data_IF_354558749557
#
_entry.id   IF_354558749557
#
_cell.length_a   1.000
_cell.length_b   1.000
_cell.length_c   1.000
_cell.angle_alpha   90.00
_cell.angle_beta   90.00
_cell.angle_gamma   90.00
#
_symmetry.space_group_name_H-M   'P 1'
#
loop_
_entity.id
_entity.type
_entity.pdbx_description
1 polymer ?
#
# COMPACT_ATOMS: atom_id res chain seq x y z
N UNK A 1 -0.23 -4.93 15.80
CA UNK A 1 0.56 -4.21 16.69
C UNK A 1 -0.30 -3.58 17.96
N UNK A 2 -1.56 -4.34 18.35
CA UNK A 2 -1.51 -4.36 19.41
C UNK A 2 -1.32 -4.89 20.72
N UNK A 3 -0.44 -6.39 20.45
CA UNK A 3 0.44 -7.16 20.53
C UNK A 3 1.86 -6.78 21.37
N UNK A 4 2.36 -5.91 20.41
CA UNK A 4 3.75 -4.83 20.67
C UNK A 4 3.32 -4.06 21.21
N UNK A 5 2.47 -3.29 21.53
CA UNK A 5 2.04 -1.92 22.09
C UNK A 5 1.67 -2.68 23.64
N UNK A 6 1.19 -3.76 23.90
CA UNK A 6 1.13 -4.81 25.18
C UNK A 6 2.52 -4.93 25.75
N UNK A 7 3.72 -5.46 24.83
CA UNK A 7 4.87 -5.86 25.20
C UNK A 7 5.68 -4.52 25.54
N UNK A 8 5.16 -3.42 24.39
CA UNK A 8 5.97 -2.09 25.18
C UNK A 8 6.24 -1.33 26.33
N UNK A 9 4.95 -1.91 27.15
CA UNK A 9 4.43 -1.52 28.49
C UNK A 9 4.47 -2.39 29.89
N UNK A 10 5.70 -3.02 29.40
CA UNK A 10 5.48 -4.45 30.68
C UNK A 10 4.84 -4.14 31.75
N UNK A 11 5.44 -3.70 32.57
CA UNK A 11 5.32 -3.17 34.26
C UNK A 11 3.69 -3.08 34.00
N UNK A 12 3.16 -1.86 33.27
CA UNK A 12 1.78 -1.38 33.34
C UNK A 12 0.63 -2.29 32.76
N UNK A 13 1.26 -3.34 31.58
CA UNK A 13 0.51 -4.72 30.94
C UNK A 13 0.64 -6.02 31.94
N UNK A 14 1.56 -6.28 32.37
CA UNK A 14 1.33 -7.02 33.66
C UNK A 14 0.53 -6.54 34.72
N UNK A 15 0.51 -5.86 35.16
CA UNK A 15 -0.31 -5.35 36.34
C UNK A 15 -1.78 -5.17 35.74
N UNK A 16 -2.16 -5.38 34.19
CA UNK A 16 -3.92 -5.17 33.83
C UNK A 16 -3.90 -6.34 33.37
N UNK A 17 -2.92 -7.08 32.76
CA UNK A 17 -3.69 -8.64 32.01
C UNK A 17 -2.27 -9.57 32.47
N UNK A 18 -1.81 -9.66 33.82
CA UNK A 18 -0.76 -10.94 34.49
C UNK A 18 0.46 -11.31 33.43
N UNK A 19 0.97 -11.90 33.88
CA UNK A 19 1.95 -12.65 33.09
C UNK A 19 1.45 -13.38 32.32
N UNK A 20 0.06 -14.24 32.50
CA UNK A 20 0.10 -14.45 31.14
C UNK A 20 -0.47 -13.78 29.87
N UNK A 21 -1.35 -13.10 30.39
CA UNK A 21 -1.84 -12.11 29.00
C UNK A 21 -0.49 -11.23 28.75
N UNK A 22 0.71 -11.12 28.87
CA UNK A 22 1.82 -10.60 28.49
C UNK A 22 2.57 -11.92 27.61
N UNK A 23 2.55 -12.72 27.97
CA UNK A 23 3.10 -14.12 27.53
C UNK A 23 2.33 -14.19 25.84
N UNK A 24 0.90 -14.55 25.66
CA UNK A 24 0.43 -14.52 24.85
C UNK A 24 0.50 -13.68 23.94
N UNK A 25 0.91 -12.61 24.24
CA UNK A 25 1.08 -11.11 23.36
C UNK A 25 1.95 -11.62 23.30
N UNK A 26 3.29 -11.82 23.14
CA UNK A 26 4.33 -12.27 23.02
C UNK A 26 4.55 -13.16 21.76
N UNK A 27 3.53 -14.49 21.88
CA UNK A 27 3.44 -15.51 20.87
C UNK A 27 2.72 -15.31 19.90
N UNK A 28 1.93 -14.17 19.94
CA UNK A 28 1.14 -13.70 18.91
C UNK A 28 2.02 -12.77 18.13
N UNK A 29 2.47 -11.91 19.14
CA UNK A 29 3.37 -10.60 18.09
C UNK A 29 4.66 -11.49 17.13
N UNK A 30 5.09 -12.35 17.93
CA UNK A 30 6.42 -13.08 17.03
C UNK A 30 5.76 -13.69 15.73
N UNK A 31 4.51 -14.84 15.99
CA UNK A 31 4.11 -15.18 14.24
C UNK A 31 3.35 -13.99 13.78
N UNK A 32 2.71 -13.12 13.94
CA UNK A 32 3.33 -11.48 13.63
C UNK A 32 4.17 -10.96 12.17
N UNK A 33 5.19 -11.04 13.15
CA UNK A 33 6.85 -10.67 12.69
C UNK A 33 6.77 -11.46 11.75
N UNK A 34 7.10 -13.24 12.34
CA UNK A 34 7.57 -13.72 10.77
C UNK A 34 6.55 -13.62 9.16
N UNK A 35 5.19 -13.69 9.77
CA UNK A 35 4.23 -13.60 8.68
C UNK A 35 4.67 -12.18 7.77
N UNK A 36 4.30 -11.19 8.18
CA UNK A 36 4.68 -9.40 7.90
C UNK A 36 6.01 -10.21 7.20
N UNK A 37 7.45 -10.03 8.08
CA UNK A 37 8.58 -10.76 7.02
C UNK A 37 8.82 -10.93 6.02
N UNK A 38 7.42 -12.49 6.46
CA UNK A 38 7.71 -13.14 4.63
C UNK A 38 6.66 -13.03 3.82
N UNK A 39 5.76 -11.83 4.16
CA UNK A 39 5.05 -11.21 3.12
C UNK A 39 5.84 -10.16 2.29
N UNK A 40 6.77 -9.35 3.32
CA UNK A 40 7.84 -8.57 2.17
C UNK A 40 8.34 -9.37 1.73
N UNK A 41 9.01 -10.15 2.11
CA UNK A 41 10.26 -11.06 1.16
C UNK A 41 9.98 -11.57 0.05
N UNK A 42 8.72 -12.51 0.05
CA UNK A 42 8.30 -13.30 -0.57
C UNK A 42 7.29 -12.79 -1.79
N UNK A 43 6.14 -12.02 -1.44
CA UNK A 43 5.20 -11.38 -2.10
C UNK A 43 5.45 -10.18 -2.53
N UNK A 44 5.94 -9.05 -1.76
CA UNK A 44 6.06 -7.88 -1.71
C UNK A 44 7.65 -7.36 -2.57
N UNK A 45 7.98 -7.96 -2.35
CA UNK A 45 9.83 -8.37 -3.23
C UNK A 45 9.67 -8.59 -4.64
N UNK A 46 8.88 -9.54 -4.68
CA UNK A 46 8.34 -10.00 -6.11
C UNK A 46 7.66 -9.36 -6.95
N UNK A 47 6.95 -8.47 -6.79
CA UNK A 47 5.87 -7.54 -7.58
C UNK A 47 6.25 -6.41 -7.59
N UNK A 48 7.12 -6.36 -6.78
CA UNK A 48 7.91 -4.39 -7.08
C UNK A 48 9.33 -4.83 -7.47
N UNK A 49 10.22 -6.45 -7.00
CA UNK A 49 11.46 -5.93 -8.08
C UNK A 49 11.44 -7.31 -9.10
N UNK A 50 10.89 -8.79 -9.01
CA UNK A 50 11.07 -9.72 -9.62
C UNK A 50 10.06 -9.92 -10.61
N UNK A 51 8.50 -8.99 -10.43
CA UNK A 51 8.21 -8.84 -11.78
C UNK A 51 8.76 -8.64 -13.14
N UNK A 52 8.69 -9.58 -14.08
CA UNK A 52 9.60 -8.85 -15.53
C UNK A 52 8.77 -7.92 -16.23
N UNK A 53 7.78 -7.87 -15.90
CA UNK A 53 6.88 -6.68 -16.35
C UNK A 53 7.34 -5.13 -15.79
N UNK A 54 7.81 -5.19 -14.77
CA UNK A 54 8.03 -3.87 -14.10
C UNK A 54 9.89 -3.66 -13.59
N UNK A 55 10.40 -5.00 -14.10
CA UNK A 55 11.89 -4.57 -14.11
C UNK A 55 12.49 -3.72 -14.23
N UNK A 56 13.52 -2.73 -13.58
CA UNK A 56 13.98 -3.57 -12.11
C UNK A 56 13.31 -3.30 -10.94
N UNK A 57 12.40 -1.73 -11.04
CA UNK A 57 11.40 -1.76 -10.03
C UNK A 57 10.29 -0.44 -11.40
N UNK A 58 8.95 -0.43 -10.76
CA UNK A 58 7.90 0.88 -11.02
C UNK A 58 8.74 1.84 -10.32
N UNK A 59 8.81 3.07 -10.80
CA UNK A 59 9.20 3.90 -10.49
C UNK A 59 8.09 5.23 -9.76
N UNK A 60 6.68 4.84 -10.13
CA UNK A 60 5.88 5.78 -9.55
C UNK A 60 5.79 5.90 -8.10
N UNK A 61 6.36 5.27 -7.35
CA UNK A 61 6.21 5.54 -5.77
C UNK A 61 7.33 6.65 -5.10
N UNK A 62 8.36 7.05 -6.26
CA UNK A 62 9.25 7.91 -6.21
C UNK A 62 8.42 9.20 -6.93
N UNK A 63 7.94 9.29 -8.55
CA UNK A 63 7.71 10.46 -9.44
C UNK A 63 6.88 10.21 -9.21
N UNK A 64 5.47 9.60 -8.55
CA UNK A 64 4.05 9.58 -8.95
C UNK A 64 3.71 9.26 -10.45
N UNK A 65 4.47 9.04 -11.22
CA UNK A 65 3.91 8.96 -12.32
C UNK A 65 4.03 7.63 -12.89
N UNK A 66 3.00 7.59 -14.55
CA UNK A 66 3.54 6.15 -15.09
C UNK A 66 2.94 6.77 -16.65
N UNK A 67 3.58 5.13 -17.17
CA UNK A 67 3.10 5.47 -18.64
C UNK A 67 1.75 5.39 -18.79
N UNK A 68 1.19 5.98 -20.01
CA UNK A 68 -0.48 5.29 -20.87
C UNK A 68 -0.64 4.29 -20.90
N UNK A 69 0.33 3.82 -21.71
CA UNK A 69 0.51 1.96 -21.86
C UNK A 69 0.57 1.35 -20.57
N UNK A 70 0.77 1.56 -19.39
CA UNK A 70 1.04 1.04 -18.33
C UNK A 70 -0.52 1.12 -17.39
N UNK A 71 -0.99 2.45 -17.31
CA UNK A 71 -1.86 2.66 -17.25
C UNK A 71 -3.11 1.81 -17.81
N UNK A 72 -3.12 1.32 -19.13
CA UNK A 72 -3.93 0.78 -19.89
C UNK A 72 -3.97 -0.47 -19.31
N UNK A 73 -2.51 -0.79 -19.18
CA UNK A 73 -2.40 -1.98 -18.68
C UNK A 73 -2.87 -2.79 -17.62
N UNK A 74 -2.13 -1.71 -16.25
CA UNK A 74 -3.06 -2.51 -14.86
C UNK A 74 -3.88 -1.95 -14.42
N UNK A 75 -4.04 -0.89 -15.20
CA UNK A 75 -5.29 -0.18 -14.72
C UNK A 75 -6.30 0.80 -15.57
N UNK A 76 -6.67 0.24 -16.52
CA UNK A 76 -7.75 0.43 -17.49
C UNK A 76 -8.79 1.32 -17.32
N UNK A 77 -9.86 0.53 -16.21
CA UNK A 77 -10.83 1.50 -15.80
C UNK A 77 -10.28 3.35 -15.12
N UNK A 78 -9.09 3.37 -13.94
CA UNK A 78 -8.90 4.76 -13.75
C UNK A 78 -8.14 5.19 -15.02
N UNK A 79 -7.63 4.63 -15.92
CA UNK A 79 -7.52 5.95 -17.20
C UNK A 79 -8.46 6.07 -17.93
N UNK A 80 -9.19 5.45 -18.13
CA UNK A 80 -11.12 5.93 -18.91
C UNK A 80 -11.48 7.34 -17.89
N UNK A 81 -11.58 6.77 -17.01
CA UNK A 81 -11.98 7.81 -15.85
C UNK A 81 -11.28 9.11 -15.65
N UNK A 82 -9.89 9.17 -15.87
CA UNK A 82 -9.03 10.25 -16.16
C UNK A 82 -9.29 11.29 -17.71
N UNK A 83 -9.03 10.08 -18.62
CA UNK A 83 -10.03 10.84 -19.87
C UNK A 83 -11.33 11.31 -19.89
N UNK A 84 -12.07 10.48 -19.05
CA UNK A 84 -13.46 11.54 -18.83
C UNK A 84 -13.27 12.95 -18.17
N UNK A 85 -12.77 12.98 -16.85
CA UNK A 85 -12.69 13.78 -16.14
C UNK A 85 -11.88 15.18 -17.12
N UNK A 86 -10.52 14.87 -18.12
CA UNK A 86 -10.11 15.65 -18.48
C UNK A 86 -10.81 16.33 -19.54
N UNK A 87 -11.80 15.28 -20.57
CA UNK A 87 -12.42 16.01 -21.24
C UNK A 87 -13.49 16.41 -20.68
N UNK A 88 -14.36 16.69 -19.58
CA UNK A 88 -14.91 17.51 -18.62
C UNK A 88 -14.72 19.02 -18.48
N UNK A 89 -13.16 18.87 -18.11
CA UNK A 89 -12.59 19.98 -17.72
C UNK A 89 -11.99 21.30 -18.75
N UNK A 90 -11.99 20.41 -20.09
CA UNK A 90 -11.83 21.29 -21.49
C UNK A 90 -13.34 21.34 -22.35
N UNK A 91 -14.45 20.93 -21.77
CA UNK A 91 -15.67 21.47 -21.84
C UNK A 91 -15.78 22.68 -21.10
N UNK A 92 -15.47 22.76 -19.94
CA UNK A 92 -15.50 23.98 -18.65
C UNK A 92 -14.82 24.93 -19.23
N UNK A 93 -13.61 24.67 -19.54
CA UNK A 93 -12.80 26.11 -20.07
C UNK A 93 -12.71 26.57 -21.18
N UNK A 94 -13.50 26.17 -22.17
CA UNK A 94 -13.94 26.55 -23.33
C UNK A 94 -14.76 28.38 -23.24
N UNK A 95 -13.91 29.14 -23.48
CA UNK A 95 -14.60 30.59 -23.51
C UNK A 95 -16.10 30.48 -24.39
N UNK A 96 -17.19 30.98 -23.37
CA UNK A 96 -18.37 30.80 -24.14
C UNK A 96 -18.51 32.00 -25.28
N UNK A 97 -17.53 31.82 -26.46
CA UNK A 97 -17.06 32.79 -27.52
C UNK A 97 -16.95 32.05 -28.56
N UNK A 98 -17.31 31.42 -28.93
CA UNK A 98 -17.70 30.57 -30.57
C UNK A 98 -19.46 30.51 -30.74
N UNK A 99 -20.03 31.00 -30.71
CA UNK A 99 -21.72 31.44 -31.58
C UNK A 99 -21.86 32.71 -32.36
#
# INVERSE_FOLDING_TARGET
ALTGAIMWFENTSMGLFTKLGWDISRTIHFYEAILATLAIIVWHFYFVIFNPDMYPMNLAWLTGKISEKEMLDEHALELDDIKKREAEAEKKNKPATEE
#
